data_IF_131372707401
#
_entry.id   IF_131372707401
#
_cell.length_a   1.000
_cell.length_b   1.000
_cell.length_c   1.000
_cell.angle_alpha   90.00
_cell.angle_beta   90.00
_cell.angle_gamma   90.00
#
_symmetry.space_group_name_H-M   'P 1'
#
loop_
_entity.id
_entity.type
_entity.pdbx_description
1 polymer ?
#
# COMPACT_ATOMS: atom_id res chain seq x y z
N UNK A 1 22.48 -22.04 -4.93
CA UNK A 1 23.74 -23.39 -4.55
C UNK A 1 23.61 -23.72 -3.55
N UNK A 2 23.21 -22.87 -2.16
CA UNK A 2 22.30 -23.37 -0.95
C UNK A 2 24.01 -23.14 -0.33
N UNK A 3 25.02 -21.84 -0.89
CA UNK A 3 26.05 -22.04 -0.14
C UNK A 3 25.96 -20.31 0.95
N UNK A 4 26.48 -20.23 1.78
CA UNK A 4 25.96 -18.74 2.65
C UNK A 4 26.90 -17.63 1.98
N UNK A 5 26.29 -16.65 2.30
CA UNK A 5 26.30 -15.59 1.32
C UNK A 5 27.25 -14.69 2.37
N UNK A 6 28.15 -13.63 1.82
CA UNK A 6 28.56 -12.08 2.19
C UNK A 6 27.93 -11.12 2.05
N UNK A 7 27.71 -10.32 2.76
CA UNK A 7 27.24 -8.76 1.82
C UNK A 7 28.74 -8.02 2.28
N UNK A 8 29.36 -7.76 0.63
CA UNK A 8 29.78 -6.60 -0.13
C UNK A 8 29.64 -6.13 -1.27
N UNK A 9 30.77 -5.47 -1.55
CA UNK A 9 30.26 -4.43 -2.70
C UNK A 9 30.71 -5.43 -4.28
N UNK A 10 30.07 -5.77 -5.03
CA UNK A 10 30.51 -6.62 -5.99
C UNK A 10 31.77 -5.59 -6.89
N UNK A 11 32.13 -6.62 -7.68
CA UNK A 11 33.18 -5.61 -8.78
C UNK A 11 31.80 -5.32 -9.72
N UNK A 12 32.07 -3.36 -9.89
CA UNK A 12 31.34 -2.71 -10.80
C UNK A 12 29.92 -2.53 -10.03
N UNK A 13 30.04 -2.65 -9.28
CA UNK A 13 28.67 -2.12 -8.24
C UNK A 13 29.16 -0.90 -7.30
N UNK A 14 28.17 0.55 -6.37
CA UNK A 14 28.64 0.92 -5.25
C UNK A 14 27.75 0.73 -4.22
N UNK A 15 26.76 -0.36 -4.02
CA UNK A 15 26.49 -0.92 -3.03
C UNK A 15 26.03 -2.21 -2.99
N UNK A 16 26.39 -2.54 -1.19
CA UNK A 16 26.57 -3.89 -0.66
C UNK A 16 25.39 -4.26 -1.24
N UNK A 17 26.25 -5.59 -1.30
CA UNK A 17 25.01 -6.87 -2.00
C UNK A 17 25.26 -8.12 -1.30
N UNK A 18 24.31 -9.44 -1.39
CA UNK A 18 24.79 -10.28 -0.95
C UNK A 18 24.92 -11.38 -1.80
N UNK A 19 26.61 -11.83 -1.82
CA UNK A 19 27.15 -12.23 -2.59
C UNK A 19 27.33 -13.68 -2.02
N UNK A 20 26.68 -15.02 -2.85
CA UNK A 20 27.31 -16.37 -2.57
C UNK A 20 28.84 -16.45 -2.80
N UNK A 21 29.47 -16.68 -1.27
CA UNK A 21 31.15 -17.43 -1.13
C UNK A 21 31.27 -18.34 -2.56
N UNK A 22 30.50 -19.09 -2.66
CA UNK A 22 30.83 -20.40 -3.64
C UNK A 22 30.68 -20.25 -4.94
N UNK A 23 29.48 -19.78 -5.37
CA UNK A 23 29.22 -19.33 -6.93
C UNK A 23 29.04 -18.31 -7.19
N UNK A 24 29.59 -17.04 -6.47
CA UNK A 24 29.63 -15.65 -7.04
C UNK A 24 28.42 -14.76 -7.66
N UNK A 25 27.12 -15.79 -7.45
CA UNK A 25 25.97 -14.99 -7.94
C UNK A 25 25.61 -14.22 -6.70
N UNK A 26 24.92 -13.27 -7.41
CA UNK A 26 24.73 -11.99 -6.63
C UNK A 26 23.41 -11.63 -6.45
N UNK A 27 22.54 -12.04 -5.32
CA UNK A 27 21.32 -11.39 -5.00
C UNK A 27 20.98 -9.89 -4.78
N UNK A 28 20.42 -9.55 -5.89
CA UNK A 28 19.55 -7.75 -5.47
C UNK A 28 18.47 -8.14 -4.54
N UNK A 29 18.17 -7.28 -3.72
CA UNK A 29 17.03 -6.11 -3.29
C UNK A 29 16.65 -5.24 -3.73
N UNK A 30 15.40 -5.83 -4.27
CA UNK A 30 14.26 -4.07 -4.87
C UNK A 30 13.37 -3.83 -3.71
N UNK A 31 12.99 -2.28 -3.72
CA UNK A 31 12.11 -1.98 -3.17
C UNK A 31 10.72 -2.78 -3.22
N UNK A 32 9.96 -2.83 -1.85
CA UNK A 32 8.93 -3.63 -2.54
C UNK A 32 7.64 -2.83 -2.32
N UNK A 33 6.69 -3.02 -3.46
CA UNK A 33 5.87 -2.19 -4.15
C UNK A 33 4.56 -2.89 -3.45
N UNK A 34 3.96 -1.72 -2.24
CA UNK A 34 2.81 -1.89 -2.38
C UNK A 34 1.39 -1.17 -2.64
N UNK A 35 0.18 -2.35 -3.14
CA UNK A 35 -0.63 -1.61 -4.31
C UNK A 35 -2.31 -1.11 -3.07
N UNK A 36 -3.15 -0.15 -3.47
CA UNK A 36 -4.34 -0.67 -2.94
C UNK A 36 -5.36 0.46 -3.76
N UNK A 37 -6.27 0.88 -3.34
CA UNK A 37 -7.53 1.58 -3.63
C UNK A 37 -8.06 2.42 -2.80
N UNK A 38 -8.41 3.57 -2.96
CA UNK A 38 -9.06 4.27 -2.52
C UNK A 38 -10.68 4.36 -2.98
N UNK A 39 -11.48 3.44 -2.86
CA UNK A 39 -12.36 2.34 -3.31
C UNK A 39 -13.58 3.57 -2.67
N UNK A 40 -14.69 4.09 -3.46
CA UNK A 40 -15.56 4.61 -3.35
C UNK A 40 -16.78 4.32 -3.81
N UNK A 41 -18.19 4.20 -2.39
CA UNK A 41 -19.57 3.74 -3.12
C UNK A 41 -20.23 4.99 -2.04
N UNK A 42 -20.89 5.70 -3.12
CA UNK A 42 -22.09 7.04 -2.79
C UNK A 42 -21.44 7.94 -2.28
N UNK A 43 -20.41 8.65 -1.98
CA UNK A 43 -19.70 9.12 -1.51
C UNK A 43 -19.00 8.33 0.16
N UNK A 44 -19.31 7.53 0.09
CA UNK A 44 -18.50 6.91 1.32
C UNK A 44 -17.31 5.64 0.84
N UNK A 45 -15.86 6.40 1.44
CA UNK A 45 -14.47 5.18 1.54
C UNK A 45 -14.74 3.76 2.22
N UNK A 46 -14.16 3.18 0.58
CA UNK A 46 -13.80 1.62 1.55
C UNK A 46 -13.09 1.65 2.73
N UNK A 47 -13.03 1.14 3.65
CA UNK A 47 -11.87 1.19 4.71
C UNK A 47 -11.93 -0.18 5.57
N UNK A 48 -10.51 -0.87 6.06
CA UNK A 48 -10.39 -2.20 6.36
C UNK A 48 -9.40 -2.26 8.06
N UNK A 49 -10.37 -2.92 8.73
CA UNK A 49 -9.36 -2.56 10.03
C UNK A 49 -8.67 -3.76 9.98
N UNK A 50 -7.70 -4.15 10.26
CA UNK A 50 -6.28 -4.65 10.28
C UNK A 50 -6.52 -5.95 11.46
N UNK A 51 -6.38 -7.18 10.83
CA UNK A 51 -6.59 -8.35 11.54
C UNK A 51 -4.98 -8.78 11.65
N UNK A 52 -4.16 -8.37 11.21
CA UNK A 52 -2.12 -8.81 10.79
C UNK A 52 -1.54 -7.40 11.79
N UNK A 53 -0.41 -7.68 12.18
CA UNK A 53 0.51 -6.93 12.25
C UNK A 53 1.12 -6.51 11.44
N UNK A 54 2.13 -5.25 11.32
CA UNK A 54 1.89 -4.19 11.77
C UNK A 54 0.58 -3.86 12.14
N UNK A 55 0.31 -2.68 13.08
CA UNK A 55 -1.01 -2.35 13.85
C UNK A 55 -1.97 -2.89 13.22
N UNK A 56 -2.65 -3.96 14.39
CA UNK A 56 -3.59 -4.35 14.15
C UNK A 56 -4.45 -3.61 15.08
N UNK A 57 -6.22 -3.83 14.27
CA UNK A 57 -7.03 -3.06 15.14
C UNK A 57 -7.57 -1.57 14.50
N UNK A 58 -6.09 -1.30 13.85
CA UNK A 58 -6.01 0.24 12.94
C UNK A 58 -6.36 0.03 11.85
N UNK A 59 -7.83 1.33 11.50
CA UNK A 59 -7.80 1.38 9.70
C UNK A 59 -6.93 1.49 8.96
N UNK A 60 -7.59 1.19 7.70
CA UNK A 60 -6.50 1.54 6.48
C UNK A 60 -7.40 1.11 5.02
N UNK A 61 -6.83 1.70 3.86
CA UNK A 61 -7.24 1.74 3.10
C UNK A 61 -6.84 -0.09 2.49
N UNK A 62 -7.93 -1.16 1.68
CA UNK A 62 -7.02 -2.35 1.57
C UNK A 62 -5.75 -2.25 0.19
N UNK A 63 -4.90 -2.62 0.85
CA UNK A 63 -3.56 -2.74 0.28
C UNK A 63 -2.79 -3.70 0.87
N UNK A 64 -1.97 -4.72 -0.36
CA UNK A 64 -0.81 -5.56 0.07
C UNK A 64 0.61 -5.20 -1.15
N UNK A 65 1.15 -6.60 -0.97
CA UNK A 65 2.64 -6.58 -1.27
C UNK A 65 1.73 -6.95 -2.95
N UNK A 66 2.49 -6.30 -4.26
CA UNK A 66 2.01 -6.60 -4.90
C UNK A 66 2.84 -8.15 -5.67
N UNK A 67 2.40 -8.67 -5.96
CA UNK A 67 2.71 -10.17 -6.66
C UNK A 67 3.20 -10.55 -8.20
N UNK A 68 4.17 -11.39 -8.57
CA UNK A 68 5.12 -11.89 -9.44
C UNK A 68 3.94 -11.67 -10.77
N UNK A 69 3.69 -11.75 -11.80
CA UNK A 69 2.91 -11.58 -13.08
C UNK A 69 1.55 -10.88 -13.34
N UNK A 70 1.38 -10.23 -12.05
CA UNK A 70 0.14 -9.35 -11.94
C UNK A 70 0.43 -7.79 -12.32
N UNK A 71 -0.64 -6.91 -12.95
CA UNK A 71 -0.52 -5.57 -13.17
C UNK A 71 -0.88 -4.58 -11.91
N UNK A 72 -0.37 -3.69 -11.64
CA UNK A 72 -0.33 -2.81 -10.05
C UNK A 72 -2.27 -2.71 -10.19
N UNK A 73 -2.79 -2.10 -11.69
CA UNK A 73 -4.30 -2.06 -11.40
C UNK A 73 -4.79 -4.02 -10.84
N UNK A 74 -4.18 -4.71 -11.15
CA UNK A 74 -4.86 -6.03 -11.02
C UNK A 74 -4.45 -6.26 -9.19
N UNK A 75 -3.77 -5.89 -8.74
CA UNK A 75 -2.56 -5.80 -7.47
C UNK A 75 -4.31 -5.16 -6.78
N UNK A 76 -4.66 -3.98 -6.97
CA UNK A 76 -5.37 -3.19 -6.33
C UNK A 76 -6.75 -3.69 -6.50
N UNK A 77 -7.26 -4.41 -6.91
CA UNK A 77 -8.66 -5.25 -7.19
C UNK A 77 -8.25 -6.69 -6.18
N UNK A 78 -7.38 -7.31 -6.49
CA UNK A 78 -6.89 -8.83 -5.64
C UNK A 78 -6.96 -7.97 -4.24
N UNK A 79 -6.03 -7.22 -3.87
CA UNK A 79 -6.09 -6.94 -2.73
C UNK A 79 -7.42 -6.26 -2.15
N UNK A 80 -8.33 -5.61 -2.46
CA UNK A 80 -9.82 -4.80 -1.93
C UNK A 80 -10.41 -6.43 -2.16
N UNK A 81 -10.26 -7.31 -2.64
CA UNK A 81 -11.33 -8.04 -2.71
C UNK A 81 -11.52 -9.12 -1.71
N UNK A 82 -9.87 -9.56 -1.38
CA UNK A 82 -9.09 -10.70 -0.47
C UNK A 82 -9.51 -9.75 0.95
N UNK A 83 -8.96 -8.60 0.63
CA UNK A 83 -9.45 -7.99 2.37
C UNK A 83 -10.25 -7.11 2.84
N UNK A 84 -11.38 -7.02 1.30
CA UNK A 84 -12.66 -6.63 1.79
C UNK A 84 -14.01 -7.32 1.32
N UNK A 85 -13.51 -8.16 0.50
CA UNK A 85 -14.84 -9.30 -0.48
C UNK A 85 -15.33 -8.51 -1.11
N UNK A 86 -14.90 -7.29 -1.82
CA UNK A 86 -15.43 -6.05 -2.83
C UNK A 86 -14.87 -5.79 -4.19
N UNK A 87 -15.93 -6.10 -5.11
CA UNK A 87 -15.32 -5.64 -6.29
C UNK A 87 -15.29 -4.26 -6.73
N UNK A 88 -13.94 -3.62 -6.96
CA UNK A 88 -13.36 -2.65 -7.53
C UNK A 88 -13.49 -2.48 -8.94
N UNK A 89 -14.05 -0.82 -9.42
CA UNK A 89 -13.98 -0.99 -10.95
C UNK A 89 -12.27 0.33 -10.68
N UNK A 90 -11.24 -0.37 -10.90
CA UNK A 90 -10.28 0.77 -10.89
C UNK A 90 -9.79 1.79 -12.05
N UNK A 91 -10.10 2.92 -11.44
CA UNK A 91 -10.32 4.33 -12.50
C UNK A 91 -8.82 4.38 -13.00
N UNK A 92 -8.15 5.43 -11.86
CA UNK A 92 -6.71 5.52 -12.30
C UNK A 92 -5.15 5.64 -11.27
N UNK A 93 -4.25 5.54 -11.69
CA UNK A 93 -3.53 5.86 -10.41
C UNK A 93 -3.47 7.30 -9.86
N UNK A 94 -3.00 7.24 -8.07
CA UNK A 94 -3.83 8.17 -7.74
C UNK A 94 -2.51 9.11 -6.66
N UNK A 95 -2.01 7.78 -6.55
CA UNK A 95 -0.93 8.65 -5.45
C UNK A 95 0.50 7.38 -5.05
N UNK A 96 1.44 8.68 -5.33
CA UNK A 96 2.99 7.82 -5.09
C UNK A 96 3.13 7.81 -3.97
N UNK A 97 3.81 6.94 -2.56
CA UNK A 97 4.49 7.14 -1.98
C UNK A 97 5.26 6.42 -1.41
N UNK A 98 6.79 6.80 -1.48
CA UNK A 98 8.11 6.34 -0.90
C UNK A 98 8.48 6.67 0.23
N UNK A 99 8.80 5.21 0.82
CA UNK A 99 9.04 4.79 1.99
C UNK A 99 10.78 4.61 1.92
N UNK A 100 12.08 5.44 1.98
CA UNK A 100 12.63 4.65 1.31
C UNK A 100 13.54 4.31 2.35
N UNK A 101 13.29 4.09 4.00
CA UNK A 101 13.87 4.02 5.02
C UNK A 101 12.94 2.63 5.41
N UNK A 102 12.28 2.15 4.84
CA UNK A 102 11.76 0.43 4.86
C UNK A 102 11.68 -0.09 3.29
N UNK A 103 12.29 0.42 2.31
CA UNK A 103 12.15 -0.46 1.10
C UNK A 103 11.08 -0.48 0.77
N UNK A 104 10.30 0.63 0.56
CA UNK A 104 8.81 0.34 -0.18
C UNK A 104 8.32 1.65 -0.87
N UNK A 105 7.81 1.21 -1.67
CA UNK A 105 6.67 2.38 -2.51
C UNK A 105 5.43 1.99 -2.25
N UNK A 106 4.24 2.63 -2.46
CA UNK A 106 3.01 2.66 -2.03
C UNK A 106 2.24 3.31 -3.54
N UNK A 107 2.03 2.53 -3.84
CA UNK A 107 0.92 3.17 -5.39
C UNK A 107 -0.81 3.17 -4.69
N UNK A 108 -1.54 3.84 -4.44
CA UNK A 108 -2.67 3.90 -4.57
C UNK A 108 -3.58 4.35 -6.00
N UNK A 109 -4.69 3.56 -5.90
CA UNK A 109 -5.40 3.75 -6.87
C UNK A 109 -6.68 5.03 -6.69
N UNK A 110 -7.35 5.03 -7.63
CA UNK A 110 -9.06 5.42 -7.38
C UNK A 110 -9.77 4.44 -8.07
N UNK A 111 -10.79 3.90 -7.43
CA UNK A 111 -11.76 3.10 -8.02
C UNK A 111 -13.32 3.40 -7.16
N UNK A 112 -14.23 2.93 -8.03
CA UNK A 112 -15.22 2.92 -7.60
C UNK A 112 -15.83 1.42 -7.03
N UNK A 113 -16.97 0.97 -6.37
CA UNK A 113 -17.24 -0.11 -6.16
C UNK A 113 -18.09 -0.55 -6.83
N UNK A 114 -18.63 -2.06 -7.48
CA UNK A 114 -19.38 -2.16 -8.22
C UNK A 114 -20.65 -2.34 -7.70
N UNK A 115 -20.90 -2.47 -5.82
CA UNK A 115 -22.31 -2.72 -5.22
C UNK A 115 -21.32 -2.37 -3.67
N UNK A 116 -22.71 -2.08 -2.72
CA UNK A 116 -22.13 -1.67 -1.30
C UNK A 116 -21.54 -3.08 -0.62
N UNK A 117 -21.86 -4.17 -1.88
CA UNK A 117 -21.35 -5.52 -0.81
C UNK A 117 -19.83 -5.52 -0.40
N UNK A 118 -19.87 -5.61 1.30
CA UNK A 118 -18.54 -6.11 1.37
C UNK A 118 -18.51 -6.59 2.59
N UNK A 119 -17.36 -7.42 3.05
CA UNK A 119 -17.17 -8.40 4.14
C UNK A 119 -15.77 -8.20 4.71
N UNK A 120 -15.44 -8.72 5.89
CA UNK A 120 -14.06 -8.99 6.02
C UNK A 120 -13.64 -10.18 5.60
N UNK A 121 -11.80 -10.13 5.20
CA UNK A 121 -11.16 -11.01 4.52
C UNK A 121 -10.63 -12.00 5.65
N UNK A 122 -9.74 -12.67 5.62
CA UNK A 122 -8.88 -13.18 6.45
C UNK A 122 -7.98 -11.90 7.06
N UNK A 123 -7.31 -11.03 7.20
CA UNK A 123 -6.33 -10.07 7.11
C UNK A 123 -7.29 -8.89 7.57
N UNK A 124 -8.61 -8.50 7.46
CA UNK A 124 -9.57 -7.43 8.50
C UNK A 124 -10.54 -7.90 9.52
N UNK A 125 -10.48 -7.29 10.53
CA UNK A 125 -11.46 -7.76 11.45
C UNK A 125 -12.82 -6.95 11.18
N UNK A 126 -12.54 -5.89 10.58
CA UNK A 126 -13.84 -5.09 10.12
C UNK A 126 -13.38 -4.73 8.40
N UNK A 127 -14.88 -4.34 8.03
CA UNK A 127 -14.76 -3.44 6.71
C UNK A 127 -16.04 -2.44 6.88
N UNK A 128 -15.86 -1.23 6.77
CA UNK A 128 -16.70 -0.20 6.15
C UNK A 128 -16.81 1.03 5.73
N UNK A 129 -17.77 1.37 5.17
CA UNK A 129 -18.26 2.18 4.04
C UNK A 129 -18.39 3.89 5.14
N UNK A 130 -17.12 4.53 4.88
CA UNK A 130 -16.77 5.58 5.73
C UNK A 130 -17.04 7.08 5.20
N UNK A 131 -18.34 7.69 5.43
CA UNK A 131 -18.13 9.23 5.10
C UNK A 131 -17.08 9.67 5.15
N UNK A 132 -16.57 10.58 4.57
CA UNK A 132 -15.41 11.87 4.76
C UNK A 132 -15.37 12.60 6.32
N UNK A 133 -16.39 12.98 6.81
CA UNK A 133 -15.96 13.81 7.66
C UNK A 133 -16.42 12.41 9.36
N UNK A 134 -16.14 11.23 8.80
CA UNK A 134 -16.61 9.94 9.98
C UNK A 134 -14.92 9.29 9.63
N UNK A 135 -14.03 9.70 8.84
CA UNK A 135 -12.53 8.94 8.80
C UNK A 135 -12.08 8.86 10.27
N UNK A 136 -12.22 7.95 10.42
CA UNK A 136 -11.71 7.70 11.98
C UNK A 136 -9.45 8.16 11.75
N UNK A 137 -9.38 9.30 11.76
CA UNK A 137 -7.79 10.24 11.59
C UNK A 137 -7.39 9.50 12.34
N UNK A 138 -7.31 9.65 13.88
CA UNK A 138 -6.34 8.84 15.02
C UNK A 138 -6.24 7.29 14.95
N UNK A 139 -6.93 6.56 14.11
CA UNK A 139 -6.69 5.18 14.47
C UNK A 139 -6.13 5.14 13.24
N UNK A 140 -5.89 6.07 11.89
CA UNK A 140 -5.32 5.35 10.35
C UNK A 140 -4.00 4.56 10.71
N UNK A 141 -3.62 3.59 10.23
CA UNK A 141 -2.86 2.82 10.22
C UNK A 141 -1.63 3.01 9.86
N UNK A 142 -1.75 4.11 8.70
CA UNK A 142 -0.40 4.40 8.07
C UNK A 142 -0.31 5.56 7.67
N UNK A 143 0.99 6.30 7.67
CA UNK A 143 1.17 7.46 7.08
C UNK A 143 1.23 8.09 5.58
N UNK A 144 1.04 7.05 5.10
CA UNK A 144 0.92 6.90 3.68
C UNK A 144 -0.66 6.64 3.01
N UNK A 145 -1.13 5.63 3.87
CA UNK A 145 -2.95 6.13 3.81
C UNK A 145 -3.08 7.39 4.37
N UNK A 146 -2.72 7.86 5.33
CA UNK A 146 -3.48 9.40 5.99
C UNK A 146 -2.87 10.68 4.80
N UNK A 147 -2.25 10.04 4.20
CA UNK A 147 -1.39 11.05 2.76
C UNK A 147 -2.51 11.06 1.78
N UNK A 148 -2.81 9.76 1.51
CA UNK A 148 -3.34 9.42 0.20
C UNK A 148 -4.89 9.86 0.51
N UNK A 149 -5.36 10.11 1.32
CA UNK A 149 -7.25 10.30 1.94
C UNK A 149 -6.97 11.54 1.89
N UNK A 150 -6.51 12.03 2.54
CA UNK A 150 -5.88 14.21 2.59
C UNK A 150 -6.35 14.35 1.14
N UNK A 151 -5.40 14.02 0.45
CA UNK A 151 -4.96 14.12 -1.14
C UNK A 151 -6.34 13.87 -1.76
N UNK A 152 -6.45 12.66 -1.74
CA UNK A 152 -8.61 12.27 -2.10
C UNK A 152 -9.32 13.20 -1.88
N UNK A 153 -9.45 13.53 -0.56
CA UNK A 153 -10.35 14.59 -0.02
C UNK A 153 -10.63 16.28 -1.07
N UNK A 154 -8.92 16.75 -0.66
CA UNK A 154 -8.70 17.48 -1.28
C UNK A 154 -9.32 17.89 -2.65
N UNK A 155 -8.93 16.95 -3.54
CA UNK A 155 -9.12 16.90 -5.19
C UNK A 155 -10.77 17.03 -5.21
N UNK A 156 -10.86 15.78 -4.23
CA UNK A 156 -12.59 15.39 -4.20
C UNK A 156 -13.58 16.63 -4.35
N UNK A 157 -13.28 17.83 -3.27
CA UNK A 157 -13.61 19.28 -2.92
C UNK A 157 -13.52 20.35 -4.19
N UNK A 158 -12.49 19.79 -4.54
CA UNK A 158 -12.06 20.17 -5.92
C UNK A 158 -12.42 20.10 -7.47
N UNK A 159 -13.48 19.11 -7.34
CA UNK A 159 -13.18 18.49 -8.38
C UNK A 159 -12.55 18.00 -9.54
N UNK A 160 -11.38 18.28 -9.33
CA UNK A 160 -10.62 17.68 -9.87
C UNK A 160 -9.39 16.70 -9.35
N UNK A 161 -9.19 15.56 -10.01
CA UNK A 161 -7.85 15.13 -9.35
C UNK A 161 -6.75 14.48 -10.14
N UNK A 162 -5.48 15.05 -9.52
CA UNK A 162 -4.47 14.84 -10.43
C UNK A 162 -3.79 13.25 -9.73
N UNK A 163 -2.10 13.54 -10.05
CA UNK A 163 -1.62 12.33 -9.53
C UNK A 163 -0.96 13.24 -8.61
N UNK A 164 -0.42 12.06 -7.28
CA UNK A 164 0.47 13.01 -6.26
C UNK A 164 1.53 11.95 -6.01
N UNK A 165 2.34 12.40 -5.90
CA UNK A 165 4.07 11.98 -5.45
C UNK A 165 4.13 12.43 -4.06
N UNK A 166 4.45 11.49 -3.52
CA UNK A 166 5.47 12.32 -1.51
C UNK A 166 6.64 11.18 -1.88
N UNK A 167 7.31 12.22 -0.79
CA UNK A 167 8.27 10.88 -0.28
C UNK A 167 8.14 10.92 1.66
N UNK A 168 7.89 10.04 2.31
CA UNK A 168 7.66 10.07 3.79
C UNK A 168 9.30 10.03 4.60
N UNK A 169 9.85 10.68 5.17
CA UNK A 169 10.73 10.56 6.15
C UNK A 169 10.71 9.62 7.52
N UNK A 170 11.84 9.08 7.27
CA UNK A 170 11.87 8.46 8.79
C UNK A 170 11.63 9.45 9.96
N UNK A 171 10.18 8.65 10.62
CA UNK A 171 9.91 9.53 12.06
C UNK A 171 11.20 9.23 13.10
N UNK A 172 11.89 10.53 13.50
CA UNK A 172 12.70 10.12 14.99
C UNK A 172 11.65 9.64 16.03
N UNK A 173 12.34 8.39 16.24
CA UNK A 173 11.61 7.88 17.54
C UNK A 173 11.53 8.91 18.39
N UNK A 174 10.37 9.76 19.42
CA UNK A 174 10.48 10.33 20.57
C UNK A 174 10.59 9.33 21.66
N UNK A 175 12.02 9.40 22.16
CA UNK A 175 12.60 8.41 23.40
C UNK A 175 11.50 9.07 24.15
#
# INVERSE_FOLDING_TARGET
>A
CGAGVSLEIPAGDTLPRHVCKRCGHIHYENPRLVVGCVAEWQGCILLCRRAIEPQRGLWTLPAGFMENGETTADAARRETDEEAGARVIVDAPFAMVSIAHINQVHLFYRGRLAAADCAPGEESLEVALVLPESIPWPDIAFRSVTHCLERYLADRAAGNFGFHETTLPKVANRL
#
